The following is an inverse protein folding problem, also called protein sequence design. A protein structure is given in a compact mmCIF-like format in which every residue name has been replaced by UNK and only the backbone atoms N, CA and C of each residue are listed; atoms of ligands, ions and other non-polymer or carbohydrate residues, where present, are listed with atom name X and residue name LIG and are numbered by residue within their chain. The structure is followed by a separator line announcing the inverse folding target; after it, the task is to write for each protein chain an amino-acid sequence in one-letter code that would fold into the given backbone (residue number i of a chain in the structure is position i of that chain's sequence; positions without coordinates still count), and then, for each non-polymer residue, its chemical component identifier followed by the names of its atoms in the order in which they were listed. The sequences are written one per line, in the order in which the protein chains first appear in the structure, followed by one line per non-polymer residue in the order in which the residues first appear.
data_IF_326568973095
#
_entry.id   IF_326568973095
#
_cell.length_a   1.000
_cell.length_b   1.000
_cell.length_c   1.000
_cell.angle_alpha   90.00
_cell.angle_beta   90.00
_cell.angle_gamma   90.00
#
_symmetry.space_group_name_H-M   'P 1'
#
loop_
_entity.id
_entity.type
_entity.pdbx_description
1 polymer ?
#
# COMPACT_ATOMS: atom_id res chain seq x y z
N UNK A 1 2.44 21.00 33.71
CA UNK A 1 3.19 20.98 32.59
C UNK A 1 2.76 19.10 32.15
N UNK A 2 2.33 19.17 30.65
CA UNK A 2 1.72 17.86 30.20
C UNK A 2 3.07 17.26 29.34
N UNK A 3 3.91 16.52 29.94
CA UNK A 3 4.37 16.11 29.11
C UNK A 3 3.42 15.14 27.62
N UNK A 4 3.80 15.87 27.04
CA UNK A 4 3.04 15.54 25.40
C UNK A 4 4.29 14.26 25.59
N UNK A 5 4.51 12.62 25.75
CA UNK A 5 5.21 11.77 24.90
C UNK A 5 5.14 11.92 23.40
N UNK A 6 6.51 11.83 23.29
CA UNK A 6 6.67 11.97 21.81
C UNK A 6 6.42 10.63 21.54
N UNK A 7 6.04 10.00 20.30
CA UNK A 7 5.70 8.77 19.90
C UNK A 7 7.20 7.84 19.59
N UNK A 8 7.44 6.85 20.33
CA UNK A 8 8.99 6.37 19.65
C UNK A 8 8.75 6.33 17.81
N UNK A 9 9.88 6.60 17.93
CA UNK A 9 10.45 6.14 16.43
C UNK A 9 9.64 4.12 15.56
N UNK A 10 10.10 3.58 16.45
CA UNK A 10 9.84 2.21 16.37
C UNK A 10 8.60 1.99 16.36
N UNK A 11 7.67 2.97 16.63
CA UNK A 11 5.89 3.01 17.11
C UNK A 11 5.53 3.72 15.76
N UNK A 12 6.03 4.80 15.55
CA UNK A 12 5.99 5.30 13.94
C UNK A 12 6.32 4.04 12.58
N UNK A 13 7.42 3.06 13.20
CA UNK A 13 7.90 2.15 11.85
C UNK A 13 7.09 0.95 11.27
N UNK A 14 6.70 0.94 12.87
CA UNK A 14 5.46 -0.13 12.84
C UNK A 14 4.42 -0.13 12.02
N UNK A 15 3.63 1.88 12.73
CA UNK A 15 2.06 1.80 12.44
C UNK A 15 2.50 2.06 10.63
N UNK A 16 3.24 2.07 9.89
CA UNK A 16 3.92 2.67 8.73
C UNK A 16 3.79 1.43 7.79
N UNK A 17 4.50 0.11 8.62
CA UNK A 17 4.77 -1.16 8.16
C UNK A 17 3.31 -1.66 7.70
N UNK A 18 2.07 -1.13 8.98
CA UNK A 18 0.82 -1.87 9.01
C UNK A 18 -0.08 -0.96 7.80
N UNK A 19 0.10 0.50 7.58
CA UNK A 19 -0.22 0.91 5.97
C UNK A 19 0.30 0.53 5.16
N UNK A 20 1.67 0.16 4.80
CA UNK A 20 2.09 -0.66 3.49
C UNK A 20 1.53 -1.96 3.26
N UNK A 21 0.97 -3.10 4.35
CA UNK A 21 0.82 -4.10 4.65
C UNK A 21 -1.14 -4.13 3.86
N UNK A 22 -1.87 -3.09 4.44
CA UNK A 22 -3.17 -2.53 4.23
C UNK A 22 -3.59 -1.69 3.15
N UNK A 23 -2.49 -1.08 1.77
CA UNK A 23 -2.35 -0.83 1.14
C UNK A 23 -1.92 -1.66 0.14
N UNK A 24 -1.12 -2.66 0.58
CA UNK A 24 -1.09 -3.38 -0.89
C UNK A 24 -1.89 -4.77 -1.06
N UNK A 25 -2.39 -4.80 0.26
CA UNK A 25 -3.87 -5.94 0.13
C UNK A 25 -4.75 -5.48 -1.01
N UNK A 26 -4.95 -4.08 -0.73
CA UNK A 26 -5.87 -3.42 -1.69
C UNK A 26 -5.57 -3.51 -3.06
N UNK A 27 -4.74 -2.78 -3.22
CA UNK A 27 -3.93 -2.53 -4.54
C UNK A 27 -3.41 -3.89 -4.85
N UNK A 28 -3.46 -4.89 -4.85
CA UNK A 28 -3.68 -6.62 -4.98
C UNK A 28 -4.27 -6.75 -5.30
N UNK A 29 -5.44 -6.70 -5.13
CA UNK A 29 -6.79 -7.59 -5.09
C UNK A 29 -7.76 -6.08 -6.27
N UNK A 30 -8.25 -6.84 -7.07
CA UNK A 30 -9.30 -6.15 -8.28
C UNK A 30 -10.39 -6.39 -7.10
N UNK A 31 -10.81 -7.30 -6.71
CA UNK A 31 -11.89 -7.68 -5.71
C UNK A 31 -12.34 -6.65 -4.88
N UNK A 32 -11.19 -6.43 -3.99
CA UNK A 32 -11.06 -5.42 -3.03
C UNK A 32 -11.48 -3.95 -3.77
N UNK A 33 -10.70 -4.05 -4.43
CA UNK A 33 -10.78 -2.59 -5.37
C UNK A 33 -12.11 -2.11 -5.59
N UNK A 34 -12.98 -3.03 -6.23
CA UNK A 34 -14.41 -3.18 -6.72
C UNK A 34 -15.31 -3.18 -5.34
N UNK A 35 -15.10 -4.33 -4.39
CA UNK A 35 -15.39 -3.63 -3.08
C UNK A 35 -15.67 -2.42 -2.64
N UNK A 36 -14.32 -1.80 -2.66
CA UNK A 36 -14.19 -0.19 -1.85
C UNK A 36 -15.18 0.72 -2.72
N UNK A 37 -15.19 0.48 -4.24
CA UNK A 37 -15.64 1.52 -4.45
C UNK A 37 -17.59 1.22 -4.21
N UNK A 38 -18.12 0.07 -4.26
CA UNK A 38 -19.60 -0.37 -3.97
C UNK A 38 -19.26 -0.01 -2.77
N UNK A 39 -18.48 0.09 -1.45
CA UNK A 39 -18.75 0.68 -0.49
C UNK A 39 -19.17 2.38 -0.32
N UNK A 40 -18.11 3.06 -1.07
CA UNK A 40 -18.19 4.02 -1.41
C UNK A 40 -19.65 4.95 -1.90
N UNK A 41 -19.91 4.02 -2.99
CA UNK A 41 -21.75 3.88 -3.64
C UNK A 41 -22.42 4.14 -2.55
N UNK A 42 -22.67 2.61 -2.06
CA UNK A 42 -23.49 2.49 -0.57
C UNK A 42 -23.63 3.58 0.12
N UNK A 43 -22.52 4.31 0.91
CA UNK A 43 -22.49 4.93 1.83
C UNK A 43 -22.89 6.66 1.46
N UNK A 44 -22.93 6.48 -0.10
CA UNK A 44 -22.80 7.75 -0.54
C UNK A 44 -21.73 8.74 -0.53
N UNK A 45 -20.77 8.21 0.24
CA UNK A 45 -19.64 9.23 0.21
C UNK A 45 -18.66 9.27 -0.72
N UNK A 46 -18.11 10.75 -0.62
CA UNK A 46 -16.51 11.12 -1.81
C UNK A 46 -15.95 10.27 -2.03
N UNK A 47 -15.46 9.69 -2.94
CA UNK A 47 -13.79 9.45 -3.51
C UNK A 47 -14.01 8.98 -4.63
N UNK A 48 -12.89 8.52 -4.92
CA UNK A 48 -12.23 8.08 -6.78
C UNK A 48 -11.64 6.83 -6.77
N UNK A 49 -12.33 5.71 -6.61
CA UNK A 49 -10.88 4.58 -5.66
C UNK A 49 -9.58 4.33 -6.91
N UNK A 50 -10.10 4.65 -8.40
CA UNK A 50 -8.98 4.75 -8.96
C UNK A 50 -7.49 5.83 -8.66
N UNK A 51 -8.27 6.62 -8.05
CA UNK A 51 -7.66 8.21 -7.59
C UNK A 51 -6.48 7.48 -6.11
N UNK A 52 -7.25 7.16 -5.86
CA UNK A 52 -7.26 6.45 -3.83
C UNK A 52 -6.48 5.44 -3.81
N UNK A 53 -6.19 4.39 -4.79
CA UNK A 53 -5.39 3.63 -4.90
C UNK A 53 -4.11 3.87 -6.05
N UNK A 54 -4.03 4.98 -6.59
CA UNK A 54 -2.57 5.75 -6.65
C UNK A 54 -2.08 6.36 -5.27
N UNK A 55 -2.71 6.82 -5.00
CA UNK A 55 -2.21 8.37 -4.37
C UNK A 55 -1.77 7.91 -2.55
N UNK A 56 -2.94 7.20 -1.94
CA UNK A 56 -2.50 6.61 -0.73
C UNK A 56 -1.16 5.40 -0.53
N UNK A 57 -0.69 5.39 -1.86
CA UNK A 57 0.79 4.83 -1.64
C UNK A 57 1.59 5.72 -0.87
N UNK A 58 1.62 6.59 -1.27
CA UNK A 58 3.03 8.36 -0.99
C UNK A 58 2.15 8.79 0.41
N UNK A 59 1.48 8.33 0.92
CA UNK A 59 0.88 8.46 2.72
C UNK A 59 1.88 7.47 3.22
N UNK A 60 2.02 6.42 3.12
CA UNK A 60 3.22 5.36 3.74
C UNK A 60 4.41 5.71 3.60
N UNK A 61 5.08 5.71 2.30
CA UNK A 61 6.09 5.89 1.64
C UNK A 61 6.93 7.34 1.26
N UNK A 62 8.08 6.85 1.87
CA UNK A 62 8.88 8.17 1.56
C UNK A 62 10.15 7.77 0.32
N UNK A 63 9.93 8.03 -0.93
CA UNK A 63 10.78 7.33 -1.94
C UNK A 63 12.39 8.06 -1.79
N UNK A 64 12.17 9.29 -1.26
CA UNK A 64 13.41 10.20 -1.01
C UNK A 64 14.60 9.47 0.07
N UNK A 65 14.00 8.53 1.11
CA UNK A 65 14.97 7.99 2.00
C UNK A 65 14.23 6.06 2.16
N UNK A 66 15.05 5.09 1.77
CA UNK A 66 14.35 3.98 1.53
C UNK A 66 15.18 3.75 2.64
N UNK A 67 16.50 4.32 2.98
CA UNK A 67 17.01 3.41 4.12
C UNK A 67 16.89 3.81 5.46
N UNK A 68 15.55 4.65 5.85
CA UNK A 68 14.62 4.78 6.79
C UNK A 68 14.08 3.54 7.04
N UNK A 69 13.82 2.19 6.43
CA UNK A 69 13.11 1.31 6.20
C UNK A 69 14.49 0.23 6.40
N UNK A 70 14.32 -0.66 7.91
CA UNK A 70 15.19 -0.93 8.28
C UNK A 70 14.87 -1.77 9.40
N UNK A 71 16.00 -2.71 10.18
CA UNK A 71 15.80 -3.50 11.41
C UNK A 71 15.92 -2.89 12.79
N UNK A 72 14.97 -3.31 13.34
CA UNK A 72 14.49 -4.27 13.48
C UNK A 72 12.46 -4.22 13.20
N UNK A 73 12.24 -3.15 12.37
CA UNK A 73 10.88 -3.14 12.20
C UNK A 73 10.48 -3.92 10.84
N UNK A 74 11.87 -3.29 9.81
CA UNK A 74 11.63 -3.35 8.81
C UNK A 74 12.91 -4.81 8.25
N UNK A 75 12.54 -5.73 7.97
CA UNK A 75 13.65 -6.72 7.26
C UNK A 75 14.07 -6.17 6.05
N UNK A 76 14.87 -6.85 5.58
CA UNK A 76 16.28 -6.09 3.95
C UNK A 76 15.28 -6.88 3.25
N UNK A 77 14.36 -7.99 3.13
CA UNK A 77 13.56 -8.27 2.09
C UNK A 77 12.41 -7.75 1.83
N UNK A 78 11.77 -7.08 2.99
CA UNK A 78 10.85 -5.55 2.95
C UNK A 78 10.93 -4.87 2.25
N UNK A 79 12.41 -4.13 2.78
CA UNK A 79 12.93 -2.97 2.52
C UNK A 79 13.21 -2.92 0.41
N UNK A 80 13.84 -4.18 -0.01
CA UNK A 80 13.88 -4.66 -1.10
C UNK A 80 12.34 -4.34 -1.71
N UNK A 81 11.91 -4.85 -1.28
CA UNK A 81 10.35 -5.17 -1.86
C UNK A 81 9.64 -3.84 -2.00
N UNK A 82 9.63 -3.09 -1.32
CA UNK A 82 8.68 -1.33 -1.19
C UNK A 82 9.66 -0.99 -2.40
N UNK A 83 10.94 -0.67 -2.71
CA UNK A 83 11.61 -0.69 -3.58
C UNK A 83 11.30 -1.01 -4.72
N UNK A 84 11.19 -2.12 -4.95
CA UNK A 84 11.03 -2.70 -6.21
C UNK A 84 9.07 -2.32 -6.58
N UNK A 85 8.32 -2.28 -5.51
CA UNK A 85 6.63 -1.97 -5.70
C UNK A 85 6.87 -0.51 -6.05
N UNK A 86 7.90 0.20 -5.36
CA UNK A 86 7.79 1.70 -5.66
C UNK A 86 8.27 2.12 -7.09
N UNK A 87 9.27 1.49 -7.70
CA UNK A 87 9.35 1.86 -9.21
C UNK A 87 8.27 1.25 -9.62
N UNK A 88 7.71 0.38 -9.83
CA UNK A 88 6.26 -0.06 -10.56
C UNK A 88 5.12 0.83 -10.65
N UNK A 89 4.87 1.07 -8.77
CA UNK A 89 3.84 2.49 -9.00
C UNK A 89 4.34 3.83 -9.55
N UNK A 90 5.43 3.67 -10.03
CA UNK A 90 6.22 5.01 -10.66
C UNK A 90 5.90 5.44 -11.72
N UNK A 91 6.12 4.28 -12.42
CA UNK A 91 5.75 3.94 -13.78
C UNK A 91 4.33 3.42 -13.91
N UNK A 92 3.68 2.98 -13.20
CA UNK A 92 1.88 3.08 -13.37
C UNK A 92 0.93 4.16 -13.64
N UNK A 93 2.01 5.66 -12.56
CA UNK A 93 1.49 6.71 -11.84
C UNK A 93 1.27 7.32 -13.32
N UNK A 94 2.49 7.62 -13.60
CA UNK A 94 2.98 8.20 -15.07
C UNK A 94 2.43 7.76 -15.89
N UNK A 95 1.80 6.71 -16.05
CA UNK A 95 0.36 5.80 -17.53
C UNK A 95 -0.38 6.43 -17.19
N UNK A 96 -1.41 6.52 -15.77
CA UNK A 96 -2.14 6.66 -15.40
C UNK A 96 -3.16 7.75 -16.12
N UNK A 97 -4.49 7.98 -16.80
CA UNK A 97 -5.02 9.46 -17.44
C UNK A 97 -5.22 10.17 -16.32
N UNK A 98 -4.91 11.40 -16.82
CA UNK A 98 -5.46 12.83 -17.00
C UNK A 98 -6.93 13.09 -17.35
N UNK A 99 -7.55 13.40 -16.31
CA UNK A 99 -8.46 12.96 -15.04
C UNK A 99 -8.61 11.20 -15.55
N UNK A 100 -8.35 10.84 -13.65
CA UNK A 100 -8.76 9.49 -13.69
C UNK A 100 -9.88 9.08 -13.83
N UNK A 101 -10.15 7.84 -14.47
CA UNK A 101 -11.89 7.04 -14.88
C UNK A 101 -12.50 7.86 -13.65
N UNK A 102 -13.89 7.41 -13.29
CA UNK A 102 -14.96 7.64 -12.20
C UNK A 102 -15.42 6.23 -11.88
N UNK A 103 -14.71 5.14 -12.09
CA UNK A 103 -14.89 3.91 -12.24
C UNK A 103 -13.35 2.60 -12.07
N UNK A 104 -13.51 1.97 -11.65
CA UNK A 104 -12.41 1.18 -11.20
C UNK A 104 -12.36 -0.15 -12.54
N UNK A 105 -13.66 -0.39 -13.45
CA UNK A 105 -13.97 -1.14 -14.14
C UNK A 105 -12.76 -0.47 -15.36
N UNK A 106 -12.90 0.36 -15.44
CA UNK A 106 -12.31 0.94 -16.44
C UNK A 106 -10.86 0.52 -16.27
N UNK A 107 -10.08 0.31 -15.35
CA UNK A 107 -8.56 0.26 -15.43
C UNK A 107 -8.33 -1.47 -15.14
N UNK A 108 -9.21 -2.40 -14.38
CA UNK A 108 -8.69 -3.60 -13.90
C UNK A 108 -8.39 -4.36 -14.70
N UNK A 109 -8.97 -4.16 -16.23
CA UNK A 109 -8.50 -4.80 -17.46
C UNK A 109 -7.36 -4.36 -18.06
N UNK A 110 -6.70 -3.11 -17.77
CA UNK A 110 -5.36 -2.60 -18.65
C UNK A 110 -4.46 -3.10 -17.79
N UNK A 111 -3.02 -3.43 -19.15
CA UNK A 111 -1.72 -3.90 -18.57
C UNK A 111 -1.18 -3.29 -17.23
N UNK A 112 -1.61 -1.66 -17.17
CA UNK A 112 -1.04 -1.25 -16.29
C UNK A 112 -1.61 -1.15 -14.78
N UNK A 113 -2.75 -1.58 -15.14
CA UNK A 113 -3.35 -2.16 -13.79
C UNK A 113 -2.85 -3.43 -13.34
N UNK A 114 -3.06 -4.51 -14.32
CA UNK A 114 -2.21 -5.95 -13.45
C UNK A 114 -1.12 -5.84 -13.58
N UNK A 115 -0.06 -5.01 -14.23
CA UNK A 115 1.35 -5.13 -13.88
C UNK A 115 1.50 -4.58 -12.44
N UNK A 116 0.74 -3.19 -11.65
CA UNK A 116 0.14 -3.04 -10.26
C UNK A 116 -0.03 -3.69 -9.34
N UNK A 117 -1.20 -4.62 -9.84
CA UNK A 117 -1.79 -5.24 -9.01
C UNK A 117 -0.95 -6.85 -8.53
N UNK A 118 0.13 -7.29 -9.66
CA UNK A 118 1.05 -8.18 -9.60
C UNK A 118 2.37 -7.97 -8.71
N UNK A 119 2.49 -6.64 -8.95
CA UNK A 119 3.76 -6.44 -8.36
C UNK A 119 3.71 -5.74 -6.78
N UNK A 120 2.08 -5.49 -6.46
CA UNK A 120 1.76 -5.41 -4.97
C UNK A 120 1.50 -6.96 -4.53
N UNK A 121 1.25 -7.49 -5.27
CA UNK A 121 0.66 -8.41 -4.84
C UNK A 121 2.16 -9.41 -4.39
N UNK A 122 3.36 -9.31 -5.06
CA UNK A 122 4.80 -9.90 -4.76
C UNK A 122 4.99 -9.63 -3.87
N UNK A 123 4.72 -7.84 -3.55
CA UNK A 123 5.37 -7.09 -2.40
C UNK A 123 4.45 -7.94 -0.69
N UNK A 124 3.37 -8.17 -0.97
CA UNK A 124 2.74 -8.27 -0.13
C UNK A 124 2.94 -9.57 0.87
N UNK A 125 3.56 -10.29 -0.67
CA UNK A 125 3.68 -11.90 0.28
C UNK A 125 5.20 -12.06 0.81
N UNK A 126 5.95 -10.73 0.82
CA UNK A 126 7.26 -11.04 1.50
C UNK A 126 7.25 -10.31 2.80
N UNK A 127 6.19 -9.31 3.01
CA UNK A 127 5.61 -8.60 4.14
C UNK A 127 4.69 -9.49 5.43
N UNK A 128 4.33 -10.80 4.33
CA UNK A 128 3.21 -11.66 5.36
C UNK A 128 3.81 -13.06 5.67
N UNK A 129 5.73 -12.62 5.27
CA UNK A 129 6.83 -14.28 5.79
C UNK A 129 6.65 -13.80 7.50
N UNK A 130 7.12 -12.40 7.89
CA UNK A 130 7.12 -12.07 9.20
C UNK A 130 6.03 -11.93 9.93
N UNK A 131 5.45 -11.44 9.22
CA UNK A 131 3.54 -11.37 9.42
C UNK A 131 2.91 -12.54 10.01
N UNK A 132 3.13 -13.84 9.23
CA UNK A 132 2.59 -14.91 9.17
C UNK A 132 3.17 -15.58 10.62
N UNK A 133 4.58 -15.68 10.75
CA UNK A 133 5.39 -15.61 11.99
C UNK A 133 4.92 -14.69 13.24
N UNK A 134 4.70 -13.81 13.50
CA UNK A 134 4.00 -12.88 13.98
C UNK A 134 2.79 -13.83 14.67
N UNK A 135 1.65 -14.20 14.04
CA UNK A 135 0.54 -14.55 14.42
C UNK A 135 0.97 -16.11 15.24
N UNK A 136 1.86 -16.86 14.44
CA UNK A 136 2.02 -18.11 15.37
C UNK A 136 3.42 -18.19 16.67
N UNK A 137 3.37 -16.80 16.51
CA UNK A 137 4.26 -16.58 17.89
C UNK A 137 3.38 -15.88 19.07
N UNK A 138 1.98 -15.88 18.66
CA UNK A 138 0.88 -15.90 19.98
C UNK A 138 0.35 -16.98 20.53
N UNK A 139 1.21 -17.28 21.48
CA UNK A 139 1.30 -18.47 21.78
C UNK A 139 1.55 -18.47 23.47
#
# INVERSE_FOLDING_TARGET
MTDCEAVSESTIKYRIRVGIIRYLELASSKDEQRQYERNLREAAAPGNVPNEVINQWEDWVRANDFDWYGEPEFSENEKLAIRRFHSVWDEVADLTPEPMPDSIEELIETSEWDRLAESAHKALAVFLIRGRLLDLAAF
#
